data_IF_214171303699
#
_entry.id   IF_214171303699
#
_cell.length_a   1.000
_cell.length_b   1.000
_cell.length_c   1.000
_cell.angle_alpha   90.00
_cell.angle_beta   90.00
_cell.angle_gamma   90.00
#
_symmetry.space_group_name_H-M   'P 1'
#
loop_
_entity.id
_entity.type
_entity.pdbx_description
1 polymer ?
#
# COMPACT_ATOMS: atom_id res chain seq x y z
N UNK A 1 9.73 10.90 -20.68
CA UNK A 1 9.49 10.62 -19.10
C UNK A 1 8.93 8.94 -18.84
N UNK A 2 9.66 8.30 -18.43
CA UNK A 2 9.02 7.01 -18.38
C UNK A 2 7.96 6.76 -17.00
N UNK A 3 7.17 6.07 -17.16
CA UNK A 3 6.07 5.74 -15.75
C UNK A 3 6.79 5.40 -13.96
N UNK A 4 8.13 4.93 -14.69
CA UNK A 4 8.83 5.14 -13.62
C UNK A 4 9.89 5.88 -12.73
N UNK A 5 10.32 6.90 -13.86
CA UNK A 5 10.62 8.33 -13.67
C UNK A 5 9.45 8.93 -12.74
N UNK A 6 8.40 8.97 -13.27
CA UNK A 6 7.46 9.75 -13.03
C UNK A 6 7.28 9.45 -11.63
N UNK A 7 6.94 8.36 -10.98
CA UNK A 7 6.55 8.17 -9.57
C UNK A 7 7.34 7.87 -8.70
N UNK A 8 8.73 7.96 -9.13
CA UNK A 8 10.21 8.46 -8.10
C UNK A 8 9.80 9.32 -7.25
N UNK A 9 9.65 10.65 -7.44
CA UNK A 9 9.35 11.79 -6.55
C UNK A 9 8.50 11.18 -5.70
N UNK A 10 7.16 10.50 -5.84
CA UNK A 10 6.49 10.28 -5.02
C UNK A 10 6.65 9.28 -3.75
N UNK A 11 7.34 8.25 -4.59
CA UNK A 11 8.13 7.06 -3.76
C UNK A 11 9.14 7.25 -2.67
N UNK A 12 10.17 8.18 -3.14
CA UNK A 12 11.45 8.28 -2.61
C UNK A 12 10.70 9.59 -1.22
N UNK A 13 10.01 10.62 -1.70
CA UNK A 13 9.76 11.97 -1.03
C UNK A 13 8.77 11.92 -0.56
N UNK A 14 7.93 11.43 -1.13
CA UNK A 14 6.22 12.13 -0.88
C UNK A 14 6.25 13.25 -1.85
N UNK A 15 6.42 13.42 -2.73
CA UNK A 15 6.50 14.70 -3.13
C UNK A 15 5.49 14.43 -4.77
N UNK A 16 4.13 14.76 -4.44
CA UNK A 16 3.08 14.62 -5.22
C UNK A 16 2.80 15.43 -5.85
N UNK A 17 3.34 16.92 -6.12
CA UNK A 17 3.53 18.08 -7.00
C UNK A 17 4.45 18.07 -8.01
N UNK A 18 5.73 17.36 -7.75
CA UNK A 18 7.16 17.01 -8.78
C UNK A 18 6.12 15.91 -9.55
N UNK A 19 5.47 14.76 -9.06
CA UNK A 19 4.75 14.07 -9.66
C UNK A 19 3.77 14.41 -10.55
N UNK A 20 2.81 15.01 -10.46
CA UNK A 20 1.88 15.37 -11.22
C UNK A 20 2.77 16.66 -12.42
N UNK A 21 3.67 17.39 -11.87
CA UNK A 21 4.23 18.27 -12.69
C UNK A 21 5.11 17.30 -14.12
N UNK A 22 5.53 16.10 -13.80
CA UNK A 22 6.28 15.09 -14.67
C UNK A 22 5.55 14.19 -15.19
N UNK A 23 4.00 14.12 -14.93
CA UNK A 23 2.75 13.23 -15.36
C UNK A 23 2.79 14.45 -16.77
N UNK A 24 2.07 16.08 -16.10
CA UNK A 24 1.79 16.86 -17.19
C UNK A 24 2.65 17.03 -18.04
N UNK A 25 4.12 17.10 -18.16
CA UNK A 25 5.00 17.07 -19.14
C UNK A 25 5.51 15.97 -20.02
N UNK A 26 4.73 14.73 -19.87
CA UNK A 26 4.91 13.48 -20.49
C UNK A 26 3.63 13.76 -21.18
N UNK A 27 2.31 14.34 -21.14
CA UNK A 27 0.94 13.97 -21.49
C UNK A 27 0.75 13.11 -20.69
N UNK A 28 0.19 12.63 -20.20
CA UNK A 28 -0.23 11.38 -19.14
C UNK A 28 -0.92 11.92 -18.35
N UNK A 29 -1.84 11.31 -18.42
CA UNK A 29 -2.86 10.86 -17.29
C UNK A 29 -2.92 10.36 -16.27
N UNK A 30 -2.86 10.83 -14.69
CA UNK A 30 -2.43 9.99 -13.60
C UNK A 30 -3.50 8.76 -13.12
N UNK A 31 -4.42 8.18 -13.85
CA UNK A 31 -4.77 7.14 -13.97
C UNK A 31 -4.20 6.09 -14.54
N UNK A 32 -3.09 6.55 -16.01
CA UNK A 32 -2.90 5.67 -16.55
C UNK A 32 -1.51 4.98 -16.28
N UNK A 33 -0.83 6.21 -14.92
CA UNK A 33 0.66 5.97 -14.66
C UNK A 33 0.97 4.28 -13.54
N UNK A 34 1.17 3.83 -14.18
CA UNK A 34 1.61 2.20 -13.92
C UNK A 34 3.55 1.50 -14.24
N UNK A 35 4.23 1.43 -13.61
CA UNK A 35 5.01 0.60 -13.49
C UNK A 35 5.14 -0.67 -12.89
N UNK A 36 5.26 -1.78 -13.96
CA UNK A 36 5.40 -3.36 -12.88
C UNK A 36 4.15 -3.56 -12.06
N UNK A 37 2.75 -2.93 -11.88
CA UNK A 37 1.54 -2.56 -11.63
C UNK A 37 1.97 -1.90 -10.61
N UNK A 38 3.37 -1.11 -9.81
CA UNK A 38 2.82 0.16 -9.36
C UNK A 38 2.55 1.31 -10.02
N UNK A 39 1.26 2.27 -8.91
CA UNK A 39 0.67 3.16 -9.45
C UNK A 39 0.31 3.92 -8.38
N UNK A 40 0.30 5.64 -8.59
CA UNK A 40 0.47 6.54 -7.57
C UNK A 40 -0.26 6.04 -6.06
N UNK A 41 -1.55 5.22 -6.23
CA UNK A 41 -1.83 4.73 -5.14
C UNK A 41 -1.18 4.03 -4.42
N UNK A 42 -0.82 2.92 -5.30
CA UNK A 42 0.25 1.84 -4.33
C UNK A 42 1.80 2.90 -4.32
N UNK A 43 2.01 3.52 -4.70
CA UNK A 43 3.30 4.24 -4.57
C UNK A 43 2.87 5.04 -3.77
N UNK A 44 2.11 5.78 -3.39
CA UNK A 44 2.08 6.24 -1.76
C UNK A 44 1.86 5.77 -0.43
N UNK A 45 1.40 4.67 -0.70
CA UNK A 45 1.66 3.80 0.55
C UNK A 45 3.01 3.23 1.37
N UNK A 46 3.39 3.11 -0.43
CA UNK A 46 5.33 2.53 -0.48
C UNK A 46 5.85 3.52 -0.46
N UNK A 47 5.85 4.40 -0.20
CA UNK A 47 6.66 6.04 0.19
C UNK A 47 7.69 6.02 1.09
N UNK A 48 8.75 6.07 0.98
CA UNK A 48 10.37 6.14 1.68
C UNK A 48 10.07 7.29 2.76
N UNK A 49 8.61 7.96 3.55
CA UNK A 49 8.73 8.83 4.50
C UNK A 49 8.47 8.11 5.37
N UNK A 50 8.44 9.44 6.89
CA UNK A 50 7.82 9.11 8.05
C UNK A 50 6.67 8.81 8.15
N UNK A 51 6.40 7.40 8.84
CA UNK A 51 5.04 7.01 9.36
C UNK A 51 4.13 8.03 9.75
N UNK A 52 4.43 9.05 11.05
CA UNK A 52 3.90 10.34 10.92
C UNK A 52 3.06 11.44 9.75
N UNK A 53 3.54 11.02 7.87
CA UNK A 53 3.40 11.62 7.27
C UNK A 53 2.49 10.86 6.16
N UNK A 54 2.60 9.37 6.39
CA UNK A 54 1.96 8.64 5.39
C UNK A 54 0.46 8.44 5.26
N UNK A 55 -0.59 8.77 6.33
CA UNK A 55 -1.96 9.12 6.52
C UNK A 55 -1.85 10.14 5.26
N UNK A 56 -1.16 11.24 6.00
CA UNK A 56 -1.58 12.56 4.70
C UNK A 56 -1.25 12.45 3.14
N UNK A 57 0.10 11.57 3.09
CA UNK A 57 0.27 11.42 1.75
C UNK A 57 -0.70 10.49 0.95
N UNK A 58 -1.18 9.42 1.58
CA UNK A 58 -2.46 8.68 1.48
C UNK A 58 -3.36 9.32 0.69
N UNK A 59 -4.09 9.97 1.90
CA UNK A 59 -5.17 10.84 1.50
C UNK A 59 -4.94 11.85 0.54
N UNK A 60 -3.90 12.62 0.34
CA UNK A 60 -3.70 13.72 -0.82
C UNK A 60 -3.27 12.95 -1.87
N UNK A 61 -3.16 11.99 -2.12
CA UNK A 61 -2.75 10.73 -3.19
C UNK A 61 -4.55 10.54 -3.96
N UNK A 62 -4.71 10.18 -2.73
CA UNK A 62 -6.26 9.70 -3.02
C UNK A 62 -7.39 10.48 -3.68
N UNK A 63 -7.30 11.79 -2.82
CA UNK A 63 -8.23 12.42 -3.25
C UNK A 63 -7.96 13.30 -5.05
N UNK A 64 -7.11 12.51 -5.78
CA UNK A 64 -6.61 13.08 -6.70
C UNK A 64 -7.51 11.47 -7.65
N UNK A 65 -8.35 11.12 -7.11
CA UNK A 65 -9.16 9.36 -7.81
C UNK A 65 -10.42 9.67 -7.42
N UNK A 66 -11.42 9.53 -8.01
CA UNK A 66 -12.71 8.84 -7.87
C UNK A 66 -12.63 7.39 -6.37
N UNK A 67 -13.86 7.62 -5.77
CA UNK A 67 -13.68 6.07 -4.78
C UNK A 67 -13.48 4.72 -6.23
N UNK A 68 -14.23 4.98 -7.21
CA UNK A 68 -14.12 3.55 -8.40
C UNK A 68 -12.36 3.99 -8.62
N UNK A 69 -12.30 4.56 -9.25
CA UNK A 69 -10.48 4.70 -9.38
C UNK A 69 -9.66 4.42 -8.30
N UNK A 70 -9.66 5.04 -7.31
CA UNK A 70 -8.91 4.50 -6.26
C UNK A 70 -9.20 3.19 -5.65
N UNK A 71 -10.09 2.21 -5.86
CA UNK A 71 -10.33 0.56 -5.47
C UNK A 71 -9.82 0.06 -6.47
N UNK A 72 -10.11 0.26 -8.07
CA UNK A 72 -9.27 0.14 -9.41
C UNK A 72 -7.87 -0.13 -9.36
N UNK A 73 -7.21 1.41 -8.62
CA UNK A 73 -5.81 1.32 -9.10
C UNK A 73 -5.31 0.22 -7.68
N UNK A 74 -5.94 0.16 -6.39
CA UNK A 74 -5.28 -0.41 -5.21
C UNK A 74 -5.25 -1.81 -5.04
N UNK A 75 -6.10 -2.37 -6.37
CA UNK A 75 -6.24 -3.73 -6.79
C UNK A 75 -5.66 -4.42 -7.49
N UNK A 76 -4.45 -3.69 -8.15
CA UNK A 76 -3.45 -3.57 -9.12
C UNK A 76 -2.56 -4.29 -8.19
N UNK A 77 -2.01 -5.69 -9.05
CA UNK A 77 -1.01 -6.19 -8.31
C UNK A 77 0.28 -5.34 -8.60
N UNK A 78 1.38 -5.64 -8.20
CA UNK A 78 2.45 -5.04 -8.24
C UNK A 78 3.63 -6.12 -8.54
N UNK A 79 4.68 -6.35 -9.56
CA UNK A 79 5.50 -7.00 -9.99
C UNK A 79 6.67 -6.90 -8.73
N UNK A 80 6.98 -7.20 -7.56
CA UNK A 80 8.20 -6.80 -6.56
C UNK A 80 8.73 -8.06 -5.68
N UNK A 81 9.37 -8.12 -5.13
CA UNK A 81 10.03 -9.41 -3.64
C UNK A 81 9.45 -8.72 -2.99
N UNK A 82 8.70 -10.11 -2.35
CA UNK A 82 8.19 -9.81 -0.87
C UNK A 82 8.56 -10.00 -0.04
N UNK A 83 8.63 -8.77 0.97
CA UNK A 83 9.11 -8.60 2.50
C UNK A 83 10.30 -9.66 2.84
N UNK A 84 9.56 -10.51 3.06
CA UNK A 84 10.10 -11.62 3.81
C UNK A 84 11.59 -12.59 3.11
N UNK A 85 10.82 -12.13 1.38
CA UNK A 85 11.95 -12.57 0.60
C UNK A 85 13.46 -11.84 0.69
N UNK A 86 13.10 -10.67 0.63
CA UNK A 86 13.70 -9.28 0.83
C UNK A 86 15.01 -9.76 1.91
N UNK A 87 14.28 -9.86 3.07
CA UNK A 87 15.00 -10.32 4.45
C UNK A 87 16.25 -11.38 4.00
N UNK A 88 15.32 -12.06 3.66
CA UNK A 88 16.33 -13.53 3.47
C UNK A 88 17.55 -13.43 2.53
N UNK A 89 17.25 -12.95 1.25
CA UNK A 89 18.31 -12.15 0.50
C UNK A 89 19.41 -11.55 0.76
N UNK A 90 18.87 -10.62 1.84
CA UNK A 90 19.84 -9.62 2.75
C UNK A 90 20.63 -10.62 3.76
N UNK A 91 19.42 -11.31 4.69
CA UNK A 91 20.72 -12.45 5.21
C UNK A 91 21.51 -13.15 4.88
N UNK A 92 21.39 -13.50 3.35
CA UNK A 92 22.75 -14.37 2.68
C UNK A 92 24.06 -13.62 1.88
N UNK A 93 23.24 -12.38 2.52
CA UNK A 93 24.36 -11.44 1.72
C UNK A 93 24.12 -11.32 0.20
N UNK A 94 23.15 -11.50 -0.30
CA UNK A 94 22.76 -11.05 -1.84
C UNK A 94 23.04 -9.87 -2.37
N UNK A 95 23.23 -9.17 -3.02
CA UNK A 95 23.32 -7.26 -3.40
C UNK A 95 21.79 -7.39 -3.82
N UNK A 96 21.31 -6.49 -3.59
CA UNK A 96 19.89 -6.33 -3.96
C UNK A 96 19.82 -5.57 -4.93
N UNK A 97 20.45 -5.75 -6.40
CA UNK A 97 20.36 -5.41 -7.98
C UNK A 97 19.81 -6.18 -8.25
N UNK A 98 18.76 -5.26 -9.43
CA UNK A 98 17.59 -5.69 -10.35
C UNK A 98 17.87 -7.08 -10.64
N UNK A 99 18.87 -7.32 -11.25
CA UNK A 99 19.48 -9.18 -11.62
C UNK A 99 18.83 -9.52 -11.07
N UNK A 100 19.82 -9.63 -9.62
CA UNK A 100 19.37 -10.62 -8.48
C UNK A 100 18.37 -10.77 -8.30
N UNK A 101 17.74 -10.04 -7.68
CA UNK A 101 16.17 -10.11 -7.20
C UNK A 101 14.69 -10.62 -8.26
N UNK A 102 15.50 -10.56 -9.71
CA UNK A 102 14.42 -10.61 -10.24
C UNK A 102 13.51 -11.58 -10.70
N UNK A 103 14.37 -13.19 -10.49
CA UNK A 103 14.26 -14.69 -10.26
C UNK A 103 13.09 -14.87 -8.73
N UNK A 104 13.53 -14.03 -8.17
CA UNK A 104 12.69 -13.81 -6.88
C UNK A 104 11.01 -12.96 -6.83
N UNK A 105 10.97 -11.84 -7.98
CA UNK A 105 9.97 -11.20 -7.90
C UNK A 105 8.10 -11.68 -8.42
N UNK A 106 7.27 -11.70 -7.78
CA UNK A 106 6.27 -12.44 -8.27
C UNK A 106 4.85 -11.14 -8.03
N UNK A 107 3.73 -11.15 -8.37
CA UNK A 107 2.61 -10.34 -8.18
C UNK A 107 1.83 -10.68 -7.34
N UNK A 108 2.40 -9.16 -6.50
CA UNK A 108 1.62 -9.20 -5.11
C UNK A 108 0.39 -7.98 -5.13
N UNK A 109 -0.38 -7.98 -4.08
CA UNK A 109 -1.22 -6.90 -3.74
C UNK A 109 -0.69 -6.74 -2.55
N UNK A 110 -0.59 -4.72 -2.76
CA UNK A 110 -0.12 -3.72 -1.84
C UNK A 110 -0.50 -4.32 -0.52
N UNK A 111 -1.41 -5.02 -0.16
CA UNK A 111 -1.67 -5.27 1.39
C UNK A 111 -0.84 -6.18 2.00
N UNK A 112 -0.15 -7.03 1.02
CA UNK A 112 0.90 -7.96 1.03
C UNK A 112 1.91 -7.73 1.29
N UNK A 113 2.79 -7.05 0.79
CA UNK A 113 4.19 -5.82 0.93
C UNK A 113 3.49 -4.73 1.76
N UNK A 114 3.33 -3.97 1.97
CA UNK A 114 2.80 -2.55 2.88
C UNK A 114 2.73 -2.97 4.49
N UNK A 115 1.75 -3.82 4.92
CA UNK A 115 1.47 -4.00 5.94
C UNK A 115 2.37 -4.52 7.06
N UNK A 116 3.70 -5.68 6.43
CA UNK A 116 4.23 -6.33 7.03
C UNK A 116 5.45 -5.19 7.59
N UNK A 117 5.64 -3.93 7.00
CA UNK A 117 6.64 -3.06 7.20
C UNK A 117 5.30 -1.74 8.13
N UNK A 118 4.49 -1.16 8.01
CA UNK A 118 3.65 -0.36 8.54
C UNK A 118 3.64 -0.08 10.12
N UNK A 119 2.87 0.70 10.47
CA UNK A 119 2.49 0.49 11.83
C UNK A 119 1.23 -0.26 11.67
N UNK A 120 1.63 -0.70 12.72
CA UNK A 120 -0.63 -0.99 13.18
C UNK A 120 -1.45 -0.12 12.89
N UNK A 121 -1.00 1.17 13.54
CA UNK A 121 -2.04 2.35 13.63
C UNK A 121 -2.31 2.69 12.25
N UNK A 122 -1.66 2.97 11.50
CA UNK A 122 -1.73 3.25 9.68
C UNK A 122 -2.52 2.22 9.35
N UNK A 123 -2.41 1.05 9.49
CA UNK A 123 -3.33 0.82 8.62
C UNK A 123 -4.90 0.58 9.67
N UNK A 124 -5.28 0.99 11.01
CA UNK A 124 -6.08 1.37 11.06
C UNK A 124 -6.78 2.85 10.74
N UNK A 125 -6.02 3.95 10.81
CA UNK A 125 -6.28 4.59 9.76
C UNK A 125 -6.21 4.73 8.46
N UNK A 126 -5.32 3.56 7.51
CA UNK A 126 -5.98 3.29 6.15
C UNK A 126 -7.53 2.89 6.24
N UNK A 127 -7.63 1.96 7.35
CA UNK A 127 -9.00 1.30 7.09
C UNK A 127 -10.14 1.71 7.18
N UNK A 128 -10.10 2.95 8.16
CA UNK A 128 -11.05 4.41 8.85
C UNK A 128 -11.08 5.04 7.34
N UNK A 129 -9.80 5.56 6.78
CA UNK A 129 -10.38 6.38 5.27
C UNK A 129 -10.88 5.65 4.54
N UNK A 130 -10.44 4.57 4.28
CA UNK A 130 -11.28 3.63 3.19
C UNK A 130 -12.34 3.60 3.71
N UNK A 131 -13.13 2.93 4.37
CA UNK A 131 -14.62 3.35 5.30
C UNK A 131 -15.03 4.42 4.86
N UNK A 132 -14.63 5.43 5.59
CA UNK A 132 -15.26 6.63 5.93
C UNK A 132 -15.30 7.65 4.80
N UNK A 133 -14.10 7.87 4.31
CA UNK A 133 -14.23 8.84 2.74
C UNK A 133 -14.06 8.27 1.64
N UNK A 134 -13.89 6.42 1.46
CA UNK A 134 -13.65 5.82 -0.35
C UNK A 134 -15.05 5.56 0.08
N UNK A 135 -15.49 5.53 1.01
CA UNK A 135 -17.08 3.71 1.13
C UNK A 135 -16.40 2.86 0.73
N UNK A 136 -15.45 1.97 0.54
CA UNK A 136 -14.86 1.12 0.43
C UNK A 136 -14.52 0.24 1.80
N UNK A 137 -14.61 -1.06 1.56
CA UNK A 137 -14.65 -1.87 2.65
C UNK A 137 -13.85 -3.32 2.08
N UNK A 138 -12.95 -3.79 3.35
CA UNK A 138 -11.88 -4.02 2.77
C UNK A 138 -12.81 -5.61 3.14
N UNK A 139 -12.25 -6.89 2.06
CA UNK A 139 -13.04 -8.30 2.07
C UNK A 139 -12.24 -8.97 3.10
N UNK A 140 -12.59 -9.92 3.73
CA UNK A 140 -12.40 -10.84 4.52
C UNK A 140 -10.88 -11.01 4.37
N UNK A 141 -10.67 -11.64 3.07
CA UNK A 141 -9.46 -12.75 2.18
C UNK A 141 -8.50 -11.21 2.83
N UNK A 142 -8.57 -10.07 2.01
CA UNK A 142 -7.63 -9.10 2.80
C UNK A 142 -7.23 -8.61 4.27
N UNK A 143 -8.02 -8.67 4.64
CA UNK A 143 -8.32 -8.37 6.33
C UNK A 143 -7.82 -10.00 7.19
N UNK A 144 -7.55 -10.89 6.47
CA UNK A 144 -6.98 -12.09 7.21
C UNK A 144 -5.39 -11.82 6.61
N UNK A 145 -5.31 -11.54 5.39
CA UNK A 145 -3.67 -11.23 5.17
C UNK A 145 -3.25 -10.67 5.48
N UNK A 146 -3.64 -9.17 5.82
CA UNK A 146 -2.81 -8.00 6.55
C UNK A 146 -2.86 -8.30 8.09
N UNK A 147 -3.96 -9.74 8.51
CA UNK A 147 -3.50 -10.01 10.22
C UNK A 147 -2.50 -11.26 10.03
N UNK A 148 -2.47 -11.57 9.17
CA UNK A 148 -1.12 -12.77 9.42
C UNK A 148 0.32 -12.14 8.73
N UNK A 149 0.52 -11.03 8.29
CA UNK A 149 1.31 -10.46 7.73
C UNK A 149 1.85 -9.91 8.93
N UNK A 150 1.27 -9.16 9.82
CA UNK A 150 1.31 -8.48 11.18
C UNK A 150 2.23 -9.37 12.09
N UNK A 151 1.41 -10.74 12.18
CA UNK A 151 1.74 -11.83 13.32
C UNK A 151 3.46 -12.31 12.54
N UNK A 152 3.64 -12.66 11.60
CA UNK A 152 4.57 -12.47 10.90
C UNK A 152 5.98 -11.70 10.89
N UNK A 153 5.20 -10.59 10.86
CA UNK A 153 6.53 -9.47 11.63
C UNK A 153 7.41 -9.76 12.87
N UNK A 154 6.41 -10.13 14.18
CA UNK A 154 6.68 -10.27 15.33
C UNK A 154 7.07 -9.04 16.45
N UNK A 155 6.42 -8.28 15.72
CA UNK A 155 6.34 -6.88 16.19
C UNK A 155 5.07 -6.45 17.23
N UNK A 156 4.17 -7.26 16.99
CA UNK A 156 2.75 -7.35 17.70
C UNK A 156 2.16 -8.50 18.55
N UNK A 157 1.88 -8.46 19.68
CA UNK A 157 1.11 -9.43 20.28
C UNK A 157 -0.06 -9.93 19.48
N UNK A 158 -0.42 -11.87 19.40
CA UNK A 158 -1.60 -11.78 18.72
C UNK A 158 -2.67 -10.87 19.78
N UNK A 159 -2.99 -10.82 21.11
CA UNK A 159 -3.92 -10.29 21.47
C UNK A 159 -3.95 -8.95 21.30
N UNK A 160 -3.14 -8.14 21.17
CA UNK A 160 -2.92 -6.50 20.04
C UNK A 160 -3.61 -6.47 19.13
N UNK A 161 -3.29 -7.85 18.54
CA UNK A 161 -4.08 -7.97 17.07
C UNK A 161 -5.78 -8.68 17.07
N UNK A 162 -6.06 -9.40 17.78
CA UNK A 162 -6.86 -10.25 17.65
C UNK A 162 -8.32 -8.72 18.13
N UNK A 163 -7.66 -8.22 19.53
CA UNK A 163 -8.68 -6.83 19.70
C UNK A 163 -8.95 -6.24 18.34
N UNK A 164 -7.77 -5.58 17.33
CA UNK A 164 -8.00 -4.87 16.22
C UNK A 164 -9.02 -5.18 15.66
N UNK A 165 -8.60 -6.79 14.28
CA UNK A 165 -9.48 -7.46 13.75
C UNK A 165 -10.23 -7.95 14.31
N UNK A 166 -11.24 -8.04 15.30
CA UNK A 166 -12.42 -7.96 15.80
C UNK A 166 -13.37 -7.13 15.88
N UNK A 167 -12.69 -5.77 15.64
CA UNK A 167 -13.30 -4.38 16.11
C UNK A 167 -13.92 -4.26 14.94
N UNK A 168 -15.04 -3.37 15.12
CA UNK A 168 -16.20 -2.85 14.22
C UNK A 168 -15.35 -2.05 13.19
N UNK A 169 -14.19 -1.73 13.03
CA UNK A 169 -13.85 -0.69 12.04
C UNK A 169 -13.73 -1.56 11.06
N UNK A 170 -13.56 -2.88 10.72
CA UNK A 170 -13.32 -3.33 9.47
C UNK A 170 -14.61 -4.15 9.11
N UNK A 171 -15.57 -3.67 9.88
CA UNK A 171 -17.32 -3.86 9.42
C UNK A 171 -17.49 -3.62 9.06
N UNK A 172 -18.73 -3.69 7.75
CA UNK A 172 -19.21 -2.93 7.37
C UNK A 172 -20.18 -1.90 8.49
N UNK A 173 -20.55 -0.84 8.30
CA UNK A 173 -21.71 -0.03 9.04
C UNK A 173 -22.67 -0.58 8.87
N UNK A 174 -23.08 -1.21 7.92
CA UNK A 174 -24.73 -1.63 7.96
C UNK A 174 -24.63 -3.12 8.69
N UNK A 175 -23.48 -3.64 8.64
CA UNK A 175 -23.59 -4.52 9.95
C UNK A 175 -23.52 -4.75 10.98
N UNK A 176 -23.19 -3.58 11.30
CA UNK A 176 -22.94 -3.12 13.13
C UNK A 176 -24.55 -2.73 13.80
N UNK A 177 -25.51 -2.12 12.70
CA UNK A 177 -26.68 -1.65 13.27
C UNK A 177 -27.52 -2.79 13.62
N UNK A 178 -27.67 -4.07 13.55
CA UNK A 178 -28.55 -5.78 13.68
C UNK A 178 -28.04 -6.49 14.75
N UNK A 179 -27.17 -5.44 15.62
CA UNK A 179 -26.95 -6.35 17.48
C UNK A 179 -27.93 -5.53 18.26
#
# INVERSE_FOLDING_TARGET
MTNAEILQPLLEKGDIKRTIEFAEAADKKLYDIACEGMNLVTASILADIPSVHKMLLIQKVGALFSSQEYCELLNQKMFTLHPTERERLKAQGVPMTRDNILPYCEWFNIFEIAFPWLPLSIFEDFAAYLRDDKKLILDNETIETVKENFLLSKRYSERELERLFASDLLKDPADIDIG
#
